data_IF_066608005876
#
_entry.id   IF_066608005876
#
_cell.length_a   1.000
_cell.length_b   1.000
_cell.length_c   1.000
_cell.angle_alpha   90.00
_cell.angle_beta   90.00
_cell.angle_gamma   90.00
#
_symmetry.space_group_name_H-M   'P 1'
#
loop_
_entity.id
_entity.type
_entity.pdbx_description
1 polymer ?
#
# COMPACT_ATOMS: atom_id res chain seq x y z
N UNK A 1 24.07 18.10 -0.69
CA UNK A 1 23.13 18.75 -2.16
C UNK A 1 22.52 17.50 -2.57
N UNK A 2 22.64 16.20 -2.87
CA UNK A 2 21.75 15.53 -3.16
C UNK A 2 20.04 15.36 -2.98
N UNK A 3 20.28 15.70 -1.58
CA UNK A 3 19.38 15.78 -0.53
C UNK A 3 18.70 16.71 -0.91
N UNK A 4 19.29 17.62 -0.75
CA UNK A 4 18.36 19.14 -1.13
C UNK A 4 17.63 19.63 -1.99
N UNK A 5 18.39 18.57 -3.84
CA UNK A 5 18.27 18.85 -4.92
C UNK A 5 17.06 17.65 -4.84
N UNK A 6 17.03 16.88 -4.73
CA UNK A 6 16.05 15.23 -4.63
C UNK A 6 14.67 15.54 -3.94
N UNK A 7 14.53 16.19 -2.91
CA UNK A 7 13.08 16.39 -2.33
C UNK A 7 11.96 17.65 -3.16
N UNK A 8 12.91 18.84 -3.77
CA UNK A 8 11.71 19.23 -4.91
C UNK A 8 11.79 18.67 -5.73
N UNK A 9 12.80 17.78 -6.38
CA UNK A 9 12.24 16.81 -7.60
C UNK A 9 11.22 15.90 -7.49
N UNK A 10 11.62 15.23 -6.09
CA UNK A 10 10.65 14.30 -6.09
C UNK A 10 9.67 14.49 -5.44
N UNK A 11 8.89 15.79 -5.16
CA UNK A 11 7.63 16.94 -5.06
C UNK A 11 6.87 16.86 -6.25
N UNK A 12 8.02 17.40 -7.27
CA UNK A 12 7.41 17.57 -9.04
C UNK A 12 7.09 16.73 -9.52
N UNK A 13 7.81 15.58 -9.53
CA UNK A 13 7.79 14.14 -9.57
C UNK A 13 6.59 13.47 -9.10
N UNK A 14 5.85 13.61 -8.07
CA UNK A 14 5.13 13.51 -7.48
C UNK A 14 3.26 14.04 -7.66
N UNK A 15 3.53 15.28 -8.06
CA UNK A 15 3.05 15.98 -8.84
C UNK A 15 2.42 15.46 -9.89
N UNK A 16 3.59 15.55 -10.76
CA UNK A 16 2.96 15.45 -12.03
C UNK A 16 2.32 13.82 -12.14
N UNK A 17 3.02 12.73 -11.70
CA UNK A 17 2.16 11.40 -11.38
C UNK A 17 0.98 11.25 -10.87
N UNK A 18 0.26 12.44 -9.89
CA UNK A 18 -1.04 12.69 -9.41
C UNK A 18 -1.82 13.27 -10.36
N UNK A 19 -1.27 14.31 -11.12
CA UNK A 19 -1.96 14.86 -12.41
C UNK A 19 -2.24 14.02 -12.98
N UNK A 20 -1.47 12.99 -13.96
CA UNK A 20 -1.48 12.24 -14.58
C UNK A 20 -2.32 10.73 -14.32
N UNK A 21 -2.44 10.82 -12.80
CA UNK A 21 -3.38 9.91 -12.64
C UNK A 21 -5.08 10.39 -12.53
N UNK A 22 -4.82 12.05 -11.93
CA UNK A 22 -6.28 12.32 -11.80
C UNK A 22 -7.20 12.25 -13.73
N UNK A 23 -6.07 12.84 -14.21
CA UNK A 23 -6.49 12.77 -15.73
C UNK A 23 -7.18 10.83 -15.77
N UNK A 24 -6.63 10.07 -15.65
CA UNK A 24 -6.90 8.79 -15.93
C UNK A 24 -8.04 8.42 -15.00
N UNK A 25 -8.29 8.96 -13.77
CA UNK A 25 -9.21 8.69 -13.03
C UNK A 25 -10.31 9.61 -13.34
N UNK A 26 -11.13 10.26 -14.19
CA UNK A 26 -11.69 10.51 -15.19
C UNK A 26 -13.43 11.12 -13.97
N UNK A 27 -13.16 11.05 -12.43
CA UNK A 27 -14.09 12.14 -11.85
C UNK A 27 -13.55 13.19 -10.80
N UNK A 28 -12.42 13.61 -11.58
CA UNK A 28 -12.59 14.94 -10.82
C UNK A 28 -11.78 14.77 -9.09
N UNK A 29 -11.63 13.79 -8.50
CA UNK A 29 -10.77 13.84 -7.41
C UNK A 29 -9.33 14.69 -7.23
N UNK A 30 -9.42 15.40 -7.00
CA UNK A 30 -8.07 16.35 -6.77
C UNK A 30 -6.90 15.53 -5.42
N UNK A 31 -6.19 14.88 -5.47
CA UNK A 31 -5.46 14.37 -4.60
C UNK A 31 -4.67 15.71 -3.74
N UNK A 32 -5.37 16.22 -2.31
CA UNK A 32 -4.15 17.13 -2.66
C UNK A 32 -2.58 16.95 -1.98
N UNK A 33 -1.78 17.47 -2.30
CA UNK A 33 -0.31 17.13 -2.15
C UNK A 33 0.06 17.95 -0.46
N UNK A 34 0.11 17.00 0.13
CA UNK A 34 0.15 17.61 2.10
C UNK A 34 1.90 17.30 1.60
N UNK A 35 2.43 18.17 2.10
CA UNK A 35 4.25 18.20 2.29
C UNK A 35 3.85 18.61 3.76
N UNK A 36 4.68 17.55 4.62
CA UNK A 36 4.79 17.51 5.88
C UNK A 36 6.23 17.90 6.64
N UNK A 37 6.37 19.01 6.95
CA UNK A 37 7.53 19.58 7.32
C UNK A 37 8.91 18.75 7.87
N UNK A 38 7.77 18.08 9.07
CA UNK A 38 8.44 16.89 9.64
C UNK A 38 9.25 15.43 8.78
N UNK A 39 7.85 15.05 7.69
CA UNK A 39 8.36 14.08 6.72
C UNK A 39 9.31 14.26 5.95
N UNK A 40 9.68 15.38 5.20
CA UNK A 40 10.57 16.36 4.41
C UNK A 40 12.20 16.49 5.17
N UNK A 41 12.17 16.77 6.51
CA UNK A 41 12.94 16.91 7.39
C UNK A 41 13.75 15.28 8.03
N UNK A 42 13.11 14.30 7.93
CA UNK A 42 13.01 13.01 8.11
C UNK A 42 13.36 12.02 6.88
N UNK A 43 13.11 12.44 5.77
CA UNK A 43 13.68 12.21 4.26
C UNK A 43 15.13 12.51 4.50
N UNK A 44 15.14 14.09 4.65
CA UNK A 44 16.68 14.35 4.04
C UNK A 44 17.52 13.82 5.42
N UNK A 45 17.27 13.56 6.61
CA UNK A 45 17.54 12.38 7.51
C UNK A 45 18.41 11.48 7.27
N UNK A 46 17.36 10.92 6.72
CA UNK A 46 17.33 9.54 6.01
C UNK A 46 18.59 9.31 4.94
N UNK A 47 18.06 10.07 4.28
CA UNK A 47 19.35 10.02 2.91
C UNK A 47 21.24 10.82 2.75
N UNK A 48 20.89 11.55 4.22
CA UNK A 48 22.12 11.81 4.68
C UNK A 48 22.97 10.76 5.20
N UNK A 49 22.28 9.80 6.21
CA UNK A 49 22.89 8.68 7.09
C UNK A 49 23.12 7.80 5.67
N UNK A 50 22.35 7.42 5.18
CA UNK A 50 22.36 6.41 4.18
C UNK A 50 23.84 6.90 2.88
N UNK A 51 23.77 8.11 2.49
CA UNK A 51 24.97 8.30 2.08
C UNK A 51 25.96 8.46 2.79
N UNK A 52 26.37 8.75 3.85
CA UNK A 52 27.46 8.46 4.92
C UNK A 52 27.68 7.33 5.04
N UNK A 53 26.89 6.31 5.39
CA UNK A 53 26.86 5.33 5.60
C UNK A 53 27.68 3.96 4.25
N UNK A 54 26.98 4.66 2.56
CA UNK A 54 27.71 3.90 2.02
C UNK A 54 28.89 4.71 1.75
N UNK A 55 29.48 6.25 1.81
CA UNK A 55 30.76 6.44 2.04
C UNK A 55 32.04 5.90 2.60
N UNK A 56 31.44 5.57 4.05
CA UNK A 56 32.01 4.82 4.99
C UNK A 56 32.54 3.58 4.72
N UNK A 57 31.97 2.68 4.33
CA UNK A 57 32.84 1.71 3.66
C UNK A 57 34.51 1.44 2.84
N UNK A 58 33.65 2.26 1.81
CA UNK A 58 34.60 2.06 0.43
C UNK A 58 36.04 3.25 1.48
N UNK A 59 35.79 4.36 2.02
CA UNK A 59 36.67 5.27 2.24
C UNK A 59 37.55 4.16 3.90
N UNK A 60 36.86 3.65 4.79
CA UNK A 60 37.38 2.98 5.51
C UNK A 60 38.18 1.74 4.88
N UNK A 61 38.10 1.24 3.28
CA UNK A 61 38.66 -0.01 3.04
C UNK A 61 40.12 1.16 2.51
N UNK A 62 40.12 2.14 1.58
CA UNK A 62 40.79 2.85 1.20
C UNK A 62 42.28 3.28 2.20
N UNK A 63 41.77 4.01 3.22
CA UNK A 63 42.32 4.01 4.01
C UNK A 63 43.15 2.97 4.93
N UNK A 64 43.24 2.03 4.50
CA UNK A 64 44.19 0.63 5.37
C UNK A 64 44.83 0.15 3.61
N UNK A 65 44.87 0.92 2.51
CA UNK A 65 45.47 0.11 1.47
C UNK A 65 46.70 0.45 1.62
N UNK A 66 48.15 -0.22 1.69
CA UNK A 66 49.69 0.80 1.79
C UNK A 66 49.30 1.68 0.28
N UNK A 67 50.27 2.50 0.81
CA UNK A 67 50.65 3.59 -0.48
C UNK A 67 51.27 3.30 -1.77
N UNK A 68 52.13 3.01 -1.59
CA UNK A 68 52.80 2.01 -2.43
C UNK A 68 51.64 0.85 -3.70
N UNK A 69 50.93 0.45 -3.30
CA UNK A 69 50.07 -0.54 -4.08
C UNK A 69 48.81 0.41 -5.14
N UNK A 70 48.48 1.85 -3.96
CA UNK A 70 47.98 2.38 -5.04
C UNK A 70 48.51 3.60 -5.97
N UNK A 71 49.96 3.76 -5.62
CA UNK A 71 50.56 4.44 -6.81
C UNK A 71 50.87 3.38 -8.00
N UNK A 72 51.23 2.38 -7.58
CA UNK A 72 51.72 1.05 -8.82
C UNK A 72 50.40 0.95 -9.33
N UNK A 73 49.10 1.04 -9.08
CA UNK A 73 47.83 0.62 -9.51
C UNK A 73 47.85 -0.82 -9.53
N UNK A 74 48.48 -1.69 -8.74
CA UNK A 74 48.64 -3.06 -8.38
C UNK A 74 47.68 -3.54 -7.71
N UNK A 75 46.96 -2.50 -7.06
CA UNK A 75 45.55 -3.09 -6.61
C UNK A 75 44.43 -3.80 -7.15
N UNK A 76 45.01 -5.45 -8.17
CA UNK A 76 43.90 -6.18 -8.38
C UNK A 76 43.17 -6.99 -7.15
N UNK A 77 42.16 -6.50 -6.44
CA UNK A 77 40.93 -7.33 -5.83
C UNK A 77 40.24 -8.11 -6.70
N UNK A 78 40.99 -9.32 -6.95
CA UNK A 78 39.75 -10.25 -7.61
C UNK A 78 39.36 -11.08 -6.45
N UNK A 79 38.02 -9.90 -6.57
CA UNK A 79 36.94 -10.29 -5.86
C UNK A 79 36.15 -11.78 -6.43
N UNK A 80 36.92 -12.81 -5.86
CA UNK A 80 36.17 -14.39 -5.93
C UNK A 80 35.28 -14.21 -4.97
N UNK A 81 34.24 -14.30 -5.12
CA UNK A 81 33.01 -14.32 -4.49
C UNK A 81 32.95 -15.67 -3.61
N UNK A 82 33.65 -15.55 -2.27
CA UNK A 82 33.63 -16.42 -1.38
C UNK A 82 32.36 -17.38 -1.56
N UNK A 83 32.13 -18.96 -1.69
CA UNK A 83 31.10 -19.12 -1.68
C UNK A 83 30.02 -19.59 -0.70
N UNK A 84 30.90 -19.46 0.73
CA UNK A 84 29.90 -18.57 1.45
C UNK A 84 28.79 -17.64 1.74
N UNK A 85 29.58 -16.06 1.10
CA UNK A 85 29.05 -15.35 1.11
C UNK A 85 27.87 -15.45 -0.10
N UNK A 86 27.61 -16.08 -1.00
CA UNK A 86 27.43 -16.78 -1.78
C UNK A 86 26.01 -17.30 -1.57
N UNK A 87 26.19 -18.22 -0.49
CA UNK A 87 25.15 -19.39 0.20
C UNK A 87 24.29 -18.70 1.14
N UNK A 88 25.05 -17.70 1.87
CA UNK A 88 24.42 -16.75 2.52
C UNK A 88 23.24 -15.66 2.01
N UNK A 89 24.07 -15.51 0.80
CA UNK A 89 22.94 -14.44 -0.12
C UNK A 89 21.60 -15.00 -0.85
N UNK A 90 22.07 -16.57 -1.53
CA UNK A 90 20.63 -17.14 -1.84
C UNK A 90 19.58 -17.84 -0.32
N UNK A 91 20.47 -17.88 0.69
CA UNK A 91 19.63 -17.60 1.99
C UNK A 91 18.62 -16.73 2.36
N UNK A 92 19.38 -15.97 2.53
CA UNK A 92 18.36 -14.65 2.50
C UNK A 92 17.68 -14.27 1.88
N UNK A 93 17.80 -14.67 0.45
CA UNK A 93 16.88 -13.98 -0.72
C UNK A 93 15.73 -15.06 -0.45
N UNK A 94 16.01 -16.41 -0.07
CA UNK A 94 14.46 -17.22 0.15
C UNK A 94 13.98 -16.61 1.02
N UNK A 95 14.59 -16.50 2.44
CA UNK A 95 13.87 -15.94 3.44
C UNK A 95 13.14 -14.87 3.47
N UNK A 96 13.73 -13.60 2.66
CA UNK A 96 12.61 -12.36 2.63
C UNK A 96 11.62 -12.43 1.68
N UNK A 97 11.80 -13.54 0.45
CA UNK A 97 10.61 -14.37 0.07
C UNK A 97 9.59 -14.72 0.50
N UNK A 98 9.76 -15.58 1.69
CA UNK A 98 8.98 -16.31 2.06
C UNK A 98 9.03 -15.68 3.78
N UNK A 99 9.35 -14.75 3.85
CA UNK A 99 8.58 -14.20 5.31
C UNK A 99 7.17 -13.01 5.45
N UNK A 100 7.30 -12.11 4.41
CA UNK A 100 6.01 -11.57 4.05
C UNK A 100 4.75 -12.98 4.51
N UNK A 101 4.60 -14.56 3.78
CA UNK A 101 3.78 -15.15 3.22
C UNK A 101 3.50 -15.72 5.09
N UNK A 102 4.25 -15.71 5.83
CA UNK A 102 4.79 -16.27 6.92
C UNK A 102 3.72 -14.94 8.34
N UNK A 103 3.74 -14.05 8.16
CA UNK A 103 3.06 -12.64 9.32
C UNK A 103 1.79 -12.47 8.47
N UNK A 104 0.80 -12.08 9.73
CA UNK A 104 -0.15 -11.96 9.78
C UNK A 104 -0.56 -11.02 10.45
N UNK A 105 -1.43 -10.12 10.28
CA UNK A 105 -2.22 -8.68 11.49
C UNK A 105 -0.42 -7.53 11.24
N UNK A 106 -0.76 -6.99 12.45
CA UNK A 106 0.81 -6.01 12.40
C UNK A 106 1.87 -6.51 12.43
N UNK A 107 2.48 -7.56 12.64
CA UNK A 107 3.41 -8.11 12.07
C UNK A 107 3.81 -8.10 10.72
N UNK A 108 2.79 -8.53 9.26
CA UNK A 108 2.87 -7.90 8.45
C UNK A 108 4.07 -7.02 8.06
N UNK A 109 3.40 -5.64 8.24
CA UNK A 109 4.09 -4.42 8.04
C UNK A 109 5.95 -4.79 8.90
N UNK A 110 6.10 -5.13 9.58
CA UNK A 110 7.37 -5.41 10.10
C UNK A 110 8.33 -6.64 9.12
N UNK A 111 7.55 -7.45 9.12
CA UNK A 111 8.19 -8.75 8.06
C UNK A 111 7.72 -7.79 6.42
N UNK A 112 7.29 -7.19 6.08
CA UNK A 112 7.64 -6.93 4.59
C UNK A 112 8.62 -5.53 4.40
N UNK A 113 9.32 -5.00 5.82
CA UNK A 113 10.07 -3.75 5.76
C UNK A 113 11.39 -4.80 5.69
N UNK A 114 11.84 -5.80 6.73
CA UNK A 114 12.66 -6.58 6.97
C UNK A 114 13.04 -7.54 5.86
N UNK A 115 11.82 -7.90 4.91
CA UNK A 115 11.64 -8.66 3.55
C UNK A 115 12.16 -7.71 2.30
N UNK A 116 11.98 -6.80 2.44
CA UNK A 116 12.64 -5.62 1.64
C UNK A 116 13.95 -5.20 1.61
N UNK A 117 14.71 -4.90 2.32
CA UNK A 117 15.95 -4.89 2.94
C UNK A 117 16.62 -5.99 2.82
N UNK A 118 16.47 -7.39 3.26
CA UNK A 118 17.04 -8.38 2.74
C UNK A 118 16.75 -8.62 1.31
N UNK A 119 15.89 -8.40 0.87
CA UNK A 119 15.63 -8.55 -0.72
C UNK A 119 17.37 -7.64 -1.46
N UNK A 120 16.94 -6.75 -1.05
CA UNK A 120 18.16 -5.56 -1.73
C UNK A 120 19.87 -6.40 -1.63
N UNK A 121 19.78 -6.41 -0.02
CA UNK A 121 21.20 -7.20 0.29
C UNK A 121 21.58 -8.28 -0.22
N UNK A 122 20.51 -9.03 -0.36
CA UNK A 122 20.57 -10.50 -0.54
C UNK A 122 20.54 -10.86 -2.70
N UNK A 123 19.91 -9.86 -3.53
CA UNK A 123 20.24 -9.32 -4.29
C UNK A 123 21.92 -9.20 -5.06
N UNK A 124 22.26 -7.81 -3.61
CA UNK A 124 23.80 -7.32 -4.22
C UNK A 124 24.60 -8.62 -3.70
N UNK A 125 24.68 -9.29 -2.70
CA UNK A 125 25.37 -10.99 -2.56
C UNK A 125 25.25 -11.63 -3.74
N UNK A 126 23.87 -12.13 -4.51
CA UNK A 126 23.89 -12.99 -5.32
C UNK A 126 24.12 -12.49 -7.08
N UNK A 127 24.69 -11.01 -7.14
CA UNK A 127 24.89 -10.53 -8.27
C UNK A 127 25.88 -11.24 -9.01
N UNK A 128 27.37 -11.26 -8.24
CA UNK A 128 28.60 -12.08 -8.76
C UNK A 128 28.11 -13.11 -9.05
N UNK A 129 27.23 -14.26 -8.65
CA UNK A 129 27.17 -15.25 -9.46
C UNK A 129 26.22 -15.09 -10.77
N UNK A 130 25.14 -14.38 -10.96
CA UNK A 130 24.61 -14.30 -11.88
C UNK A 130 25.09 -13.90 -13.20
N UNK A 131 26.73 -12.59 -12.87
CA UNK A 131 27.52 -12.18 -13.58
C UNK A 131 28.47 -13.18 -14.04
N UNK A 132 28.74 -14.26 -13.38
CA UNK A 132 29.72 -15.71 -13.95
C UNK A 132 28.55 -16.72 -14.78
N UNK A 133 27.24 -16.54 -14.18
CA UNK A 133 26.77 -17.65 -15.19
C UNK A 133 26.31 -16.67 -16.66
N UNK A 134 25.92 -15.31 -16.91
CA UNK A 134 25.81 -14.54 -18.05
C UNK A 134 27.18 -14.55 -18.62
N UNK A 135 28.59 -14.44 -18.10
CA UNK A 135 29.36 -14.14 -19.13
C UNK A 135 29.53 -16.18 -19.10
N UNK A 136 29.39 -17.14 -18.84
CA UNK A 136 29.76 -18.25 -19.24
C UNK A 136 28.69 -18.29 -20.32
N UNK A 137 27.55 -17.79 -20.23
CA UNK A 137 26.44 -18.14 -21.58
C UNK A 137 26.99 -16.80 -22.69
N UNK A 138 27.55 -16.37 -22.66
CA UNK A 138 28.33 -14.99 -23.49
C UNK A 138 29.59 -15.74 -24.03
N UNK A 139 30.54 -16.58 -23.36
CA UNK A 139 31.51 -17.13 -23.43
C UNK A 139 30.74 -18.56 -24.88
N UNK A 140 29.98 -19.46 -24.63
CA UNK A 140 29.11 -20.54 -25.36
C UNK A 140 29.02 -19.58 -26.83
N UNK A 141 28.15 -18.32 -26.39
CA UNK A 141 27.17 -17.71 -28.00
C UNK A 141 28.37 -17.30 -28.45
N UNK A 142 29.25 -16.51 -27.96
CA UNK A 142 30.18 -15.98 -28.68
C UNK A 142 31.49 -16.85 -29.48
N UNK A 143 31.39 -17.81 -28.49
CA UNK A 143 32.41 -18.86 -28.94
C UNK A 143 31.71 -20.02 -30.17
N UNK A 144 30.35 -20.17 -30.44
CA UNK A 144 29.93 -20.56 -31.42
C UNK A 144 30.03 -19.39 -32.87
N UNK A 145 29.56 -18.09 -32.45
CA UNK A 145 29.48 -17.30 -34.06
C UNK A 145 30.60 -17.15 -34.46
N UNK A 146 32.02 -16.40 -33.14
CA UNK A 146 33.33 -16.00 -33.69
C UNK A 146 34.44 -16.96 -33.14
N UNK A 147 34.24 -18.04 -32.68
CA UNK A 147 34.75 -18.93 -32.45
C UNK A 147 36.38 -18.83 -31.60
N UNK A 148 37.44 -19.08 -31.55
CA UNK A 148 38.46 -18.32 -30.50
C UNK A 148 38.28 -17.27 -30.25
N UNK A 149 38.31 -16.07 -31.09
CA UNK A 149 38.38 -14.91 -30.92
C UNK A 149 37.07 -14.41 -29.88
N UNK A 150 36.01 -14.94 -30.04
CA UNK A 150 34.55 -14.79 -29.60
C UNK A 150 34.82 -15.60 -27.99
N UNK A 151 35.61 -16.16 -27.59
CA UNK A 151 36.08 -16.87 -26.59
C UNK A 151 37.29 -16.21 -25.68
N UNK A 152 37.97 -15.34 -25.97
CA UNK A 152 39.07 -14.90 -25.72
C UNK A 152 38.38 -13.52 -24.81
N UNK A 153 37.34 -12.76 -25.95
CA UNK A 153 36.59 -11.34 -25.60
C UNK A 153 35.71 -11.89 -24.66
N UNK A 154 34.61 -12.80 -24.68
CA UNK A 154 34.12 -13.06 -23.25
C UNK A 154 34.70 -13.26 -21.89
N UNK A 155 36.02 -13.94 -22.59
CA UNK A 155 36.74 -14.28 -21.42
C UNK A 155 37.65 -13.20 -20.49
N UNK A 156 37.70 -12.01 -21.44
CA UNK A 156 38.44 -10.86 -21.09
C UNK A 156 37.04 -9.73 -20.48
N UNK A 157 36.20 -10.21 -20.74
CA UNK A 157 34.74 -9.07 -20.42
C UNK A 157 34.63 -9.74 -18.67
N UNK A 158 34.66 -10.98 -18.52
CA UNK A 158 35.09 -11.46 -17.02
C UNK A 158 35.41 -11.56 -16.14
N UNK A 159 36.72 -11.27 -16.74
CA UNK A 159 37.86 -10.86 -15.77
C UNK A 159 38.08 -9.39 -15.80
N UNK A 160 37.70 -8.73 -15.84
CA UNK A 160 37.72 -6.83 -16.36
C UNK A 160 36.37 -6.66 -15.24
N UNK A 161 37.17 -5.88 -13.80
CA UNK A 161 36.43 -5.46 -12.82
C UNK A 161 35.62 -4.55 -12.96
N UNK A 162 35.69 -3.53 -13.91
CA UNK A 162 34.87 -2.13 -14.53
C UNK A 162 33.33 -3.02 -15.23
N UNK A 163 33.37 -4.23 -16.01
CA UNK A 163 32.51 -5.26 -17.14
C UNK A 163 31.80 -5.67 -16.07
N UNK A 164 32.05 -5.77 -14.66
CA UNK A 164 31.37 -6.28 -13.52
C UNK A 164 30.62 -5.06 -12.78
N UNK A 165 31.48 -4.68 -12.62
CA UNK A 165 30.95 -3.46 -12.11
C UNK A 165 29.26 -2.50 -13.06
N UNK A 166 29.89 -2.67 -14.32
CA UNK A 166 28.59 -1.36 -15.33
C UNK A 166 27.67 -2.77 -15.15
N UNK A 167 27.51 -4.32 -15.27
CA UNK A 167 26.84 -4.83 -15.28
C UNK A 167 25.94 -5.10 -14.21
N UNK A 168 26.65 -5.28 -12.69
CA UNK A 168 25.74 -4.92 -11.57
C UNK A 168 25.09 -3.55 -11.52
N UNK A 169 25.44 -2.61 -11.93
CA UNK A 169 24.68 -1.32 -12.04
C UNK A 169 23.86 -1.21 -13.08
N UNK A 170 23.62 -1.96 -14.17
CA UNK A 170 22.52 -2.09 -15.07
C UNK A 170 21.68 -3.01 -14.78
N UNK A 171 21.90 -4.05 -14.17
CA UNK A 171 21.12 -4.96 -13.18
C UNK A 171 20.30 -4.16 -12.16
N UNK A 172 20.75 -3.20 -11.30
CA UNK A 172 20.13 -2.67 -10.34
C UNK A 172 18.97 -1.55 -10.78
N UNK A 173 19.77 -1.23 -12.22
CA UNK A 173 18.69 0.13 -12.92
C UNK A 173 17.51 -0.59 -13.36
N UNK A 174 17.57 -1.81 -13.55
CA UNK A 174 16.56 -2.60 -15.03
C UNK A 174 15.82 -2.79 -13.48
N UNK A 175 16.07 -3.43 -12.41
CA UNK A 175 15.36 -3.64 -11.43
C UNK A 175 14.69 -2.77 -10.42
N UNK A 176 15.37 -1.87 -10.12
CA UNK A 176 14.52 -0.25 -9.87
C UNK A 176 13.27 -0.50 -10.73
N UNK A 177 14.08 0.25 -12.18
CA UNK A 177 12.35 -0.15 -12.58
C UNK A 177 11.31 -0.76 -12.84
N UNK A 178 11.90 -1.78 -13.06
CA UNK A 178 10.79 -2.69 -12.32
C UNK A 178 9.69 -3.01 -11.44
N UNK A 179 10.97 -2.69 -10.45
CA UNK A 179 9.89 -1.91 -9.15
C UNK A 179 9.41 -1.21 -9.04
N UNK A 180 9.15 -0.02 -9.56
CA UNK A 180 8.55 1.06 -9.86
C UNK A 180 7.34 0.60 -10.67
N UNK A 181 7.67 0.15 -11.76
CA UNK A 181 6.60 -0.05 -12.73
C UNK A 181 5.46 -0.88 -12.38
N UNK A 182 5.83 -2.27 -11.51
CA UNK A 182 5.22 -3.22 -10.58
C UNK A 182 4.16 -2.42 -9.84
N UNK A 183 4.98 -1.36 -8.70
CA UNK A 183 4.07 -0.58 -7.42
C UNK A 183 3.30 0.38 -8.16
N UNK A 184 3.93 0.75 -8.74
CA UNK A 184 2.95 1.88 -10.57
C UNK A 184 1.64 1.11 -10.35
N UNK A 185 1.66 -0.04 -11.05
CA UNK A 185 0.47 -0.67 -11.88
C UNK A 185 -0.37 -1.25 -10.76
N UNK A 186 0.28 -1.81 -9.68
CA UNK A 186 -0.60 -2.01 -8.40
C UNK A 186 -1.39 -0.95 -7.94
N UNK A 187 -0.70 -0.19 -7.86
CA UNK A 187 -1.57 1.34 -6.87
C UNK A 187 -2.55 1.78 -7.86
N UNK A 188 -2.43 1.57 -9.48
CA UNK A 188 -3.15 2.03 -10.28
C UNK A 188 -4.39 1.21 -10.51
N UNK A 189 -3.99 -0.27 -10.51
CA UNK A 189 -4.58 -1.47 -10.70
C UNK A 189 -5.92 -1.43 -9.21
N UNK A 190 -5.12 -1.23 -7.86
CA UNK A 190 -5.61 -1.32 -6.90
C UNK A 190 -6.66 -0.04 -6.43
N UNK A 191 -6.09 1.22 -6.91
CA UNK A 191 -7.32 2.48 -7.20
C UNK A 191 -8.34 2.27 -7.89
N UNK A 192 -8.43 1.88 -8.87
CA UNK A 192 -9.15 1.29 -10.02
C UNK A 192 -9.87 0.34 -9.72
N UNK A 193 -9.91 -0.79 -8.89
CA UNK A 193 -10.66 -1.76 -8.13
C UNK A 193 -11.64 -1.24 -6.93
N UNK A 194 -10.86 -0.29 -6.43
CA UNK A 194 -11.73 -0.02 -5.15
C UNK A 194 -12.85 1.18 -5.58
N UNK A 195 -12.27 2.22 -6.66
CA UNK A 195 -13.61 2.74 -7.37
C UNK A 195 -14.33 2.38 -8.53
N UNK A 196 -13.81 1.07 -8.52
CA UNK A 196 -14.51 0.34 -10.07
C UNK A 196 -15.79 -0.04 -9.52
N UNK A 197 -17.23 0.30 -9.54
CA UNK A 197 -18.49 -0.06 -9.08
C UNK A 197 -18.51 0.85 -7.73
N UNK A 198 -18.08 2.14 -7.08
CA UNK A 198 -18.41 2.98 -6.49
C UNK A 198 -19.31 3.56 -7.31
N UNK A 199 -20.73 4.10 -6.57
CA UNK A 199 -21.52 5.58 -7.83
C UNK A 199 -21.28 6.68 -7.35
N UNK A 200 -20.37 6.46 -5.90
CA UNK A 200 -19.85 8.70 -5.49
C UNK A 200 -19.83 9.52 -6.50
N UNK A 201 -20.05 10.67 -6.41
CA UNK A 201 -19.18 11.17 -7.39
C UNK A 201 -18.62 12.32 -6.71
N UNK A 202 -18.77 12.03 -5.24
CA UNK A 202 -18.17 13.04 -4.18
C UNK A 202 -18.64 13.45 -2.96
N UNK A 203 -17.73 13.43 -1.82
CA UNK A 203 -17.83 12.87 -0.54
C UNK A 203 -17.51 14.40 0.10
N UNK A 204 -17.98 14.59 1.42
CA UNK A 204 -17.33 15.60 2.19
C UNK A 204 -17.33 14.75 3.73
N UNK A 205 -16.43 15.07 4.09
CA UNK A 205 -15.94 14.07 5.48
C UNK A 205 -15.30 15.22 7.11
N UNK A 206 -16.42 15.28 7.64
CA UNK A 206 -16.28 16.07 9.18
C UNK A 206 -17.48 16.45 9.74
N UNK A 207 -17.83 16.78 10.76
CA UNK A 207 -19.28 16.67 11.77
C UNK A 207 -20.27 17.50 11.21
N UNK A 208 -21.11 17.38 10.82
CA UNK A 208 -21.92 17.65 9.60
C UNK A 208 -23.24 17.35 10.61
N UNK A 209 -24.52 18.43 10.84
CA UNK A 209 -25.49 18.66 11.38
C UNK A 209 -26.64 18.08 10.42
N UNK A 210 -27.34 17.97 10.82
CA UNK A 210 -28.77 17.01 9.75
C UNK A 210 -29.40 17.82 8.80
N UNK A 211 -29.20 19.32 9.43
CA UNK A 211 -29.67 20.78 8.54
C UNK A 211 -28.76 20.89 7.53
N UNK A 212 -27.92 20.80 7.33
CA UNK A 212 -26.69 20.87 6.83
C UNK A 212 -26.93 19.70 5.36
N UNK A 213 -26.93 18.28 5.83
CA UNK A 213 -27.44 17.10 5.01
C UNK A 213 -28.59 17.46 3.95
N UNK A 214 -29.75 18.09 4.93
CA UNK A 214 -30.98 18.60 3.99
C UNK A 214 -30.60 19.13 3.02
N UNK A 215 -29.60 20.57 3.31
CA UNK A 215 -29.93 21.52 2.37
C UNK A 215 -28.76 20.59 1.19
N UNK A 216 -28.17 19.68 1.64
CA UNK A 216 -27.66 19.23 0.14
C UNK A 216 -28.33 18.64 -0.80
N UNK A 217 -29.44 17.76 0.26
CA UNK A 217 -30.26 17.02 -0.62
C UNK A 217 -30.83 18.04 -1.49
N UNK A 218 -31.28 18.79 -1.33
CA UNK A 218 -32.32 20.39 -2.15
C UNK A 218 -31.39 20.89 -2.68
N UNK A 219 -30.18 20.43 -2.97
CA UNK A 219 -29.21 21.12 -3.88
C UNK A 219 -29.77 21.03 -5.56
N UNK A 220 -29.60 21.34 -6.28
CA UNK A 220 -30.12 21.36 -7.78
C UNK A 220 -29.04 20.88 -8.46
N UNK A 221 -29.17 19.05 -8.90
CA UNK A 221 -28.25 18.34 -9.64
C UNK A 221 -27.84 17.37 -8.86
N UNK A 222 -28.08 17.49 -7.50
CA UNK A 222 -27.95 16.29 -6.58
C UNK A 222 -29.15 14.78 -6.67
N UNK A 223 -28.59 13.93 -7.14
CA UNK A 223 -29.38 13.18 -7.18
C UNK A 223 -29.93 12.01 -5.43
N UNK A 224 -28.58 11.51 -5.22
CA UNK A 224 -28.79 10.79 -3.99
C UNK A 224 -27.61 11.40 -3.07
N UNK A 225 -27.83 11.60 -1.94
CA UNK A 225 -27.45 11.59 -0.69
C UNK A 225 -27.19 10.66 0.52
N UNK A 226 -25.91 10.30 0.54
CA UNK A 226 -26.09 9.56 1.46
C UNK A 226 -24.86 9.89 2.82
N UNK A 227 -25.55 9.88 4.19
CA UNK A 227 -25.25 10.75 5.39
C UNK A 227 -24.98 9.44 6.03
N UNK A 228 -23.48 9.31 7.05
CA UNK A 228 -23.11 7.95 7.80
C UNK A 228 -23.12 8.94 9.30
N UNK A 229 -23.07 8.56 10.18
CA UNK A 229 -22.61 8.34 11.66
C UNK A 229 -20.99 7.55 12.05
N UNK A 230 -20.19 8.02 12.72
CA UNK A 230 -19.24 7.31 12.48
C UNK A 230 -18.79 7.20 13.86
N UNK A 231 -18.14 6.20 14.33
CA UNK A 231 -17.64 5.43 15.65
C UNK A 231 -16.75 5.17 15.63
N UNK A 232 -15.57 5.68 15.92
CA UNK A 232 -13.87 5.30 15.95
C UNK A 232 -13.40 4.98 17.19
N UNK A 233 -12.98 3.71 17.38
CA UNK A 233 -13.02 3.06 18.68
C UNK A 233 -13.43 3.17 19.67
N UNK A 234 -14.67 3.35 19.57
CA UNK A 234 -15.45 3.94 20.92
C UNK A 234 -16.35 2.81 20.95
N UNK A 235 -17.05 1.91 19.82
CA UNK A 235 -17.93 0.66 20.15
C UNK A 235 -16.87 -0.45 20.68
N UNK A 236 -17.16 -1.46 21.23
CA UNK A 236 -16.81 -2.73 21.70
C UNK A 236 -17.75 -3.86 21.75
N UNK A 237 -17.50 -5.45 21.59
CA UNK A 237 -18.00 -6.57 21.80
C UNK A 237 -17.38 -7.37 21.96
N UNK A 238 -17.68 -8.07 23.08
CA UNK A 238 -16.64 -9.37 23.41
C UNK A 238 -15.32 -9.14 24.14
N UNK A 239 -15.28 -7.62 24.21
CA UNK A 239 -13.43 -7.36 24.52
C UNK A 239 -12.87 -6.82 23.20
N UNK A 240 -13.10 -7.18 22.07
CA UNK A 240 -12.71 -6.31 20.70
C UNK A 240 -13.36 -5.20 20.62
N UNK A 241 -12.24 -4.11 20.82
CA UNK A 241 -13.03 -3.01 20.08
C UNK A 241 -12.97 -2.77 18.39
N UNK A 242 -13.99 -2.14 17.79
CA UNK A 242 -14.00 -2.34 16.61
C UNK A 242 -12.96 -0.39 16.24
N UNK A 243 -12.15 -0.37 14.94
CA UNK A 243 -11.62 -0.18 14.74
C UNK A 243 -12.55 1.57 14.14
N UNK A 244 -13.38 1.15 13.23
CA UNK A 244 -14.48 1.76 12.67
C UNK A 244 -16.19 1.22 12.51
N UNK A 245 -16.84 1.58 13.30
CA UNK A 245 -18.49 1.71 13.27
C UNK A 245 -18.96 2.69 12.43
N UNK A 246 -19.68 2.31 11.81
CA UNK A 246 -20.85 3.07 10.92
C UNK A 246 -22.14 2.68 11.03
N UNK A 247 -23.28 4.21 10.89
CA UNK A 247 -24.52 4.04 11.09
C UNK A 247 -25.17 4.93 9.57
N UNK A 248 -25.86 3.75 9.44
CA UNK A 248 -26.85 4.49 7.55
C UNK A 248 -28.18 4.13 7.91
N UNK A 249 -28.81 4.92 7.12
CA UNK A 249 -30.20 4.91 6.98
C UNK A 249 -30.22 4.10 5.82
N UNK A 250 -29.33 3.86 4.37
CA UNK A 250 -30.10 3.23 3.52
C UNK A 250 -28.94 2.24 2.95
N UNK A 251 -28.78 1.14 3.39
CA UNK A 251 -27.70 -0.24 3.56
C UNK A 251 -27.41 -0.35 2.03
N UNK A 252 -28.35 0.32 1.25
CA UNK A 252 -28.11 -0.20 -0.22
C UNK A 252 -27.86 0.49 -1.23
N UNK A 253 -27.91 2.12 -0.61
CA UNK A 253 -27.14 3.08 -1.20
C UNK A 253 -25.69 2.91 -0.92
N UNK A 254 -25.38 2.92 0.69
CA UNK A 254 -24.51 2.61 1.30
C UNK A 254 -23.65 1.73 0.93
N UNK A 255 -23.91 0.85 0.16
CA UNK A 255 -23.61 -0.50 -0.70
C UNK A 255 -23.07 -1.03 -2.18
N UNK A 256 -23.95 0.32 -2.74
CA UNK A 256 -23.27 0.99 -4.13
C UNK A 256 -22.41 1.77 -4.24
N UNK A 257 -22.70 2.95 -3.16
CA UNK A 257 -21.81 4.19 -2.96
C UNK A 257 -20.15 3.93 -2.69
N UNK A 258 -20.21 2.87 -1.73
CA UNK A 258 -18.90 2.52 -1.11
C UNK A 258 -18.46 1.07 -1.58
N UNK A 259 -18.98 0.83 -2.92
CA UNK A 259 -18.51 -0.67 -3.49
C UNK A 259 -18.42 -2.00 -2.79
N UNK A 260 -19.56 -2.12 -1.79
CA UNK A 260 -19.25 -2.94 -1.14
C UNK A 260 -19.74 -4.58 -1.39
N UNK A 261 -18.66 -5.72 -0.89
CA UNK A 261 -19.25 -6.70 -2.05
C UNK A 261 -19.76 -7.49 -0.77
N UNK A 262 -20.94 -7.91 -0.72
CA UNK A 262 -21.72 -9.05 0.24
C UNK A 262 -21.19 -9.95 -0.18
N UNK A 263 -21.00 -10.97 0.79
CA UNK A 263 -20.83 -12.58 0.67
C UNK A 263 -21.75 -13.39 -0.22
N UNK A 264 -23.22 -13.47 0.42
CA UNK A 264 -24.38 -13.66 -0.04
C UNK A 264 -24.85 -12.37 -0.61
N UNK A 265 -25.55 -12.57 -1.62
CA UNK A 265 -26.52 -11.42 -2.33
C UNK A 265 -27.90 -11.93 -1.61
N UNK A 266 -28.57 -12.67 -1.11
CA UNK A 266 -29.46 -13.25 -0.46
C UNK A 266 -29.63 -12.68 1.10
N UNK A 267 -28.59 -12.74 1.64
CA UNK A 267 -28.19 -11.72 3.27
C UNK A 267 -28.25 -10.10 2.66
N UNK A 268 -27.69 -9.70 1.63
CA UNK A 268 -27.94 -7.95 1.32
C UNK A 268 -29.69 -8.01 1.52
N UNK A 269 -30.32 -8.81 1.14
CA UNK A 269 -31.49 -8.48 0.95
C UNK A 269 -32.14 -8.66 1.95
N UNK A 270 -32.05 -9.36 2.94
CA UNK A 270 -32.64 -9.97 4.58
C UNK A 270 -31.93 -8.52 5.14
N UNK A 271 -30.40 -8.00 5.39
CA UNK A 271 -29.93 -6.88 6.16
C UNK A 271 -30.48 -5.53 5.66
N UNK A 272 -31.38 -5.38 4.39
CA UNK A 272 -32.03 -4.01 4.41
C UNK A 272 -32.72 -4.27 4.66
N UNK A 273 -33.84 -5.41 4.73
CA UNK A 273 -35.04 -5.48 5.14
C UNK A 273 -34.94 -5.10 6.93
N UNK A 274 -34.11 -5.78 7.56
CA UNK A 274 -33.64 -5.42 9.15
C UNK A 274 -33.14 -4.19 9.04
N UNK A 275 -32.60 -3.04 8.91
CA UNK A 275 -32.13 -1.75 8.63
C UNK A 275 -33.80 -1.03 8.47
N UNK A 276 -34.41 -1.18 7.62
CA UNK A 276 -35.56 -0.65 7.21
C UNK A 276 -36.58 -0.83 8.24
N UNK A 277 -36.77 -2.45 8.68
CA UNK A 277 -37.87 -2.25 10.21
C UNK A 277 -37.21 -1.45 11.32
N UNK A 278 -35.75 -1.18 11.50
CA UNK A 278 -35.30 -0.24 12.60
C UNK A 278 -34.37 -1.45 13.71
N UNK A 279 -34.61 -2.66 13.36
CA UNK A 279 -34.11 -3.85 14.01
C UNK A 279 -32.56 -3.98 14.27
N UNK A 280 -32.28 -4.01 15.35
CA UNK A 280 -30.57 -4.05 16.01
C UNK A 280 -30.48 -5.14 15.46
N UNK A 281 -29.71 -4.67 14.17
CA UNK A 281 -28.99 -5.73 13.23
C UNK A 281 -27.77 -4.63 12.85
N UNK A 282 -27.01 -5.66 12.64
CA UNK A 282 -25.49 -4.99 12.89
C UNK A 282 -24.52 -6.13 11.00
N UNK A 283 -24.28 -5.47 10.41
CA UNK A 283 -23.38 -6.53 9.38
C UNK A 283 -22.05 -6.21 9.53
N UNK A 284 -21.08 -7.46 9.72
CA UNK A 284 -19.34 -6.96 9.46
C UNK A 284 -19.17 -7.23 8.65
N UNK A 285 -17.25 -6.72 8.74
CA UNK A 285 -16.71 -7.13 7.54
C UNK A 285 -16.28 -8.62 8.01
N UNK A 286 -16.13 -9.34 6.49
CA UNK A 286 -15.65 -10.23 6.66
C UNK A 286 -14.26 -10.25 7.44
N UNK A 287 -13.42 -9.86 7.38
CA UNK A 287 -11.59 -9.74 8.37
C UNK A 287 -12.28 -9.72 10.02
N UNK A 288 -12.97 -8.66 10.04
CA UNK A 288 -13.72 -9.12 11.90
C UNK A 288 -14.56 -10.26 12.20
N UNK A 289 -15.35 -11.00 11.24
CA UNK A 289 -15.79 -12.36 11.45
C UNK A 289 -14.68 -13.33 11.66
N UNK A 290 -13.83 -13.41 10.71
CA UNK A 290 -12.54 -14.34 11.12
C UNK A 290 -12.00 -13.98 12.40
N UNK A 291 -11.47 -12.53 13.10
CA UNK A 291 -11.14 -11.94 13.85
C UNK A 291 -11.69 -12.69 15.10
N UNK A 292 -12.91 -12.02 14.93
CA UNK A 292 -13.72 -13.02 16.43
C UNK A 292 -14.32 -14.06 16.07
N UNK A 293 -14.26 -14.80 15.12
CA UNK A 293 -14.82 -16.26 15.38
C UNK A 293 -16.94 -16.11 15.07
N UNK A 294 -17.35 -14.35 14.82
CA UNK A 294 -18.45 -14.80 15.14
C UNK A 294 -19.33 -15.25 13.66
N UNK A 295 -20.37 -16.06 13.86
CA UNK A 295 -21.38 -16.08 12.58
C UNK A 295 -22.09 -15.64 11.92
N UNK A 296 -22.86 -15.44 10.82
CA UNK A 296 -24.01 -14.47 10.40
C UNK A 296 -25.20 -15.43 11.09
N UNK A 297 -25.83 -14.62 11.69
CA UNK A 297 -27.39 -15.03 12.86
C UNK A 297 -26.93 -15.34 13.62
N UNK A 298 -25.37 -14.91 14.28
CA UNK A 298 -25.29 -14.60 15.88
C UNK A 298 -25.55 -13.28 16.42
N UNK A 299 -25.97 -13.95 18.07
CA UNK A 299 -26.43 -12.78 18.55
C UNK A 299 -25.38 -12.28 19.22
N UNK A 300 -24.76 -10.81 19.31
CA UNK A 300 -23.31 -9.66 19.80
C UNK A 300 -24.04 -8.74 20.74
N UNK A 301 -23.32 -8.42 21.31
CA UNK A 301 -23.45 -7.27 22.88
C UNK A 301 -22.56 -6.23 22.37
N UNK A 302 -23.18 -4.99 21.57
CA UNK A 302 -22.09 -3.80 21.38
C UNK A 302 -22.31 -2.83 22.60
N UNK A 303 -21.29 -2.58 22.89
CA UNK A 303 -21.52 -1.47 23.73
C UNK A 303 -20.67 -0.15 23.65
N UNK A 304 -21.08 0.64 24.19
CA UNK A 304 -20.07 2.19 24.27
C UNK A 304 -19.43 2.45 25.26
N UNK A 305 -19.45 1.11 26.51
CA UNK A 305 -19.08 1.43 28.10
C UNK A 305 -19.85 2.17 29.10
N UNK A 306 -21.26 1.72 28.57
CA UNK A 306 -21.78 2.20 29.67
C UNK A 306 -22.43 1.19 29.50
N UNK A 307 -23.61 0.53 28.87
CA UNK A 307 -24.20 -0.33 28.63
C UNK A 307 -23.93 -1.12 27.38
N UNK A 308 -24.38 -2.52 27.36
CA UNK A 308 -24.21 -3.44 26.27
C UNK A 308 -26.08 -3.82 25.84
N UNK A 309 -26.21 -3.79 24.62
CA UNK A 309 -26.92 -3.84 24.06
C UNK A 309 -26.93 -5.15 22.55
N UNK A 310 -28.07 -5.51 22.62
CA UNK A 310 -28.15 -6.83 21.98
C UNK A 310 -27.94 -6.80 20.28
N UNK A 311 -27.33 -7.17 19.18
CA UNK A 311 -27.46 -6.93 18.13
C UNK A 311 -27.46 -8.12 17.31
N UNK A 312 -27.72 -8.48 16.62
CA UNK A 312 -27.77 -9.97 15.30
C UNK A 312 -27.43 -9.34 13.93
N UNK A 313 -26.41 -10.40 13.98
CA UNK A 313 -25.15 -10.57 13.04
C UNK A 313 -26.40 -10.72 11.51
N UNK A 314 -26.81 -9.38 10.90
CA UNK A 314 -27.89 -9.90 9.67
C UNK A 314 -27.05 -10.17 7.98
N UNK A 315 -25.09 -9.93 8.09
CA UNK A 315 -24.48 -10.33 6.72
C UNK A 315 -23.05 -9.91 7.65
N UNK A 316 -22.91 -10.02 6.16
CA UNK A 316 -21.59 -9.78 5.99
C UNK A 316 -21.13 -9.44 4.46
N UNK A 317 -19.70 -8.49 4.76
CA UNK A 317 -20.03 -7.80 3.22
C UNK A 317 -17.98 -7.75 3.43
N UNK A 318 -17.47 -7.48 1.95
CA UNK A 318 -15.87 -7.04 2.09
C UNK A 318 -16.04 -5.94 0.99
N UNK A 319 -14.96 -5.00 1.92
CA UNK A 319 -14.72 -3.62 1.50
C UNK A 319 -13.26 -3.61 1.10
N UNK A 320 -12.80 -2.89 0.22
CA UNK A 320 -11.64 -2.11 -0.41
C UNK A 320 -11.39 -0.88 -0.12
N UNK A 321 -12.55 -0.28 0.17
CA UNK A 321 -12.71 1.54 -0.14
C UNK A 321 -12.11 1.99 1.30
N UNK A 322 -13.31 1.16 2.32
CA UNK A 322 -13.26 1.74 3.71
C UNK A 322 -12.70 0.53 4.92
N UNK A 323 -12.42 1.20 5.61
CA UNK A 323 -11.45 0.29 6.81
C UNK A 323 -12.62 0.08 7.98
N UNK A 324 -13.92 -0.02 7.50
CA UNK A 324 -15.56 -0.03 8.62
C UNK A 324 -15.27 -1.47 8.44
N UNK A 325 -15.19 -2.06 10.33
CA UNK A 325 -15.69 -3.16 10.73
C UNK A 325 -16.87 -3.74 10.57
N UNK A 326 -18.15 -2.52 10.92
CA UNK A 326 -19.57 -3.15 11.62
C UNK A 326 -20.12 -1.50 10.76
N UNK A 327 -21.61 -2.36 10.25
CA UNK A 327 -22.54 -1.20 9.81
C UNK A 327 -23.14 -1.72 10.58
N UNK A 328 -24.24 -0.45 11.21
CA UNK A 328 -25.86 -0.97 11.93
C UNK A 328 -26.69 0.35 11.22
N UNK A 329 -28.10 0.00 11.56
CA UNK A 329 -28.78 1.40 11.46
C UNK A 329 -28.99 2.49 11.91
N UNK A 330 -28.97 4.09 10.96
CA UNK A 330 -28.27 4.98 11.52
C UNK A 330 -29.07 5.11 12.90
N UNK A 331 -30.83 4.92 12.83
CA UNK A 331 -31.61 5.19 14.21
C UNK A 331 -30.73 4.10 15.23
N UNK A 332 -30.07 2.98 15.21
CA UNK A 332 -29.71 2.54 16.62
C UNK A 332 -28.07 3.31 16.80
N UNK A 333 -27.72 4.18 15.47
CA UNK A 333 -26.38 4.92 16.10
C UNK A 333 -26.81 6.15 16.62
N UNK A 334 -28.30 6.38 16.85
CA UNK A 334 -28.78 7.69 17.54
C UNK A 334 -29.42 7.21 18.88
N UNK A 335 -30.05 6.17 18.62
CA UNK A 335 -30.92 5.75 20.02
C UNK A 335 -29.64 5.10 20.94
N UNK A 336 -29.04 4.27 20.44
CA UNK A 336 -27.94 3.14 21.15
C UNK A 336 -26.72 3.95 21.82
N UNK A 337 -26.46 4.59 20.72
CA UNK A 337 -25.04 5.56 20.82
C UNK A 337 -25.03 6.71 20.94
N UNK A 338 -25.94 7.35 20.78
CA UNK A 338 -26.27 9.23 21.28
C UNK A 338 -25.19 9.33 19.91
N UNK A 339 -25.28 9.45 18.96
CA UNK A 339 -25.21 9.84 17.79
C UNK A 339 -25.99 11.28 17.55
N UNK A 340 -25.22 12.74 17.67
CA UNK A 340 -26.50 13.88 16.79
C UNK A 340 -25.80 14.68 15.75
N UNK A 341 -24.62 14.21 14.94
CA UNK A 341 -24.41 15.08 13.68
C UNK A 341 -23.58 13.62 13.00
N UNK A 342 -23.60 14.08 11.92
CA UNK A 342 -23.17 13.10 10.43
C UNK A 342 -21.42 13.45 10.43
N UNK A 343 -20.89 12.57 10.25
CA UNK A 343 -19.48 12.79 10.05
C UNK A 343 -18.81 12.07 8.58
N UNK A 344 -19.59 11.49 8.22
CA UNK A 344 -19.28 11.65 6.66
C UNK A 344 -20.95 11.49 5.83
N UNK A 345 -20.51 12.41 4.74
CA UNK A 345 -21.12 12.36 2.98
C UNK A 345 -20.89 11.81 1.79
N UNK A 346 -21.76 11.09 1.38
CA UNK A 346 -21.32 10.88 0.06
C UNK A 346 -22.63 11.20 -0.68
N UNK A 347 -22.47 11.96 -2.20
CA UNK A 347 -23.33 11.47 -2.96
C UNK A 347 -23.29 11.71 -4.10
N UNK A 348 -24.40 11.48 -5.31
CA UNK A 348 -24.49 11.55 -6.52
C UNK A 348 -25.10 12.37 -7.12
N UNK A 349 -24.46 12.51 -8.32
CA UNK A 349 -24.65 13.74 -9.10
C UNK A 349 -25.08 13.41 -10.59
N UNK A 350 -26.05 14.44 -11.07
CA UNK A 350 -26.81 14.22 -12.65
C UNK A 350 -25.18 14.62 -13.48
N UNK A 351 -24.72 15.79 -13.31
CA UNK A 351 -23.54 16.50 -13.58
C UNK A 351 -22.36 17.13 -12.78
N UNK A 352 -21.45 16.47 -12.27
CA UNK A 352 -20.43 16.17 -11.72
C UNK A 352 -20.05 17.81 -11.32
N UNK A 353 -19.59 18.25 -12.98
CA UNK A 353 -18.80 19.17 -12.84
C UNK A 353 -19.67 20.98 -12.60
N UNK A 354 -21.20 20.60 -12.76
CA UNK A 354 -21.67 21.65 -13.01
C UNK A 354 -21.66 22.02 -11.11
N UNK A 355 -21.53 20.82 -9.96
CA UNK A 355 -21.30 21.24 -8.73
C UNK A 355 -20.13 21.70 -8.18
N UNK A 356 -19.18 21.85 -8.99
CA UNK A 356 -17.99 22.24 -8.60
C UNK A 356 -17.39 24.12 -8.97
N UNK A 357 -18.72 24.63 -8.36
CA UNK A 357 -18.81 26.03 -8.76
C UNK A 357 -18.66 26.51 -7.58
#
# INVERSE_FOLDING_TARGET
IGGLIGIPVGIFVLKAILQGMGKTLSQGIEIPVIISLPGAFLSFTVAVTVSLLSAWLPVRRASRLPIKDVVLGTVEERHIPHPLIVGIGTILFAISVFLPHLASGNMLYLAGGFSLLGLIAATILVIPIFTNILSGVFERIFGAIAGNEGRIAARNMKDNENTTQNVTLLFISISAIIAISVVGNFVTTYISDVFHGAELQGFADGRMEPEFVERVEEMEGIEKVLAVYVFENTIKTGGITFSRLEGTDNLEWYSSMLALKFTDKGLLGQAVASFGNKERSVILSEDCLQRTGFLVGDEILLSNGTEEIPYTIAGSFKSRATDVEAVIPAYCAVSDFGATVYDFLAYTAADPDAIMV
#
